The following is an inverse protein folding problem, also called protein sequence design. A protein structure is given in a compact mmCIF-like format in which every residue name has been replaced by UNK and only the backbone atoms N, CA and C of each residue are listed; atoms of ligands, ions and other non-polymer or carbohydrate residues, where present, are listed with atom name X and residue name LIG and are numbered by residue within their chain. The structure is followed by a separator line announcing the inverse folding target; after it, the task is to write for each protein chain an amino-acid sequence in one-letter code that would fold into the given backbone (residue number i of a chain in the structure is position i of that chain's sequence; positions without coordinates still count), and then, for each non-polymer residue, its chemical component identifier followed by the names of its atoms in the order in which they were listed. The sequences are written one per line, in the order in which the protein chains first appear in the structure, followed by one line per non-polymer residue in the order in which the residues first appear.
data_IF_518204117042
#
_entry.id   IF_518204117042
#
_cell.length_a   1.000
_cell.length_b   1.000
_cell.length_c   1.000
_cell.angle_alpha   90.00
_cell.angle_beta   90.00
_cell.angle_gamma   90.00
#
_symmetry.space_group_name_H-M   'P 1'
#
loop_
_entity.id
_entity.type
_entity.pdbx_description
1 polymer ?
#
# COMPACT_ATOMS: atom_id res chain seq x y z
N UNK A 1 -10.21 9.73 -11.26
CA UNK A 1 -10.64 9.54 -9.75
C UNK A 1 -9.17 9.21 -9.08
N UNK A 2 -8.46 8.07 -9.47
CA UNK A 2 -7.70 7.59 -9.16
C UNK A 2 -6.54 8.39 -8.18
N UNK A 3 -5.53 8.72 -9.24
CA UNK A 3 -4.48 9.89 -8.68
C UNK A 3 -5.05 10.72 -7.65
N UNK A 4 -6.10 11.35 -7.61
CA UNK A 4 -6.01 12.18 -6.30
C UNK A 4 -6.81 11.33 -4.97
N UNK A 5 -7.45 9.54 -5.28
CA UNK A 5 -7.70 8.84 -3.84
C UNK A 5 -6.15 8.90 -3.65
N UNK A 6 -5.40 8.35 -4.60
CA UNK A 6 -4.11 7.94 -3.88
C UNK A 6 -3.18 9.40 -3.22
N UNK A 7 -2.99 10.64 -4.07
CA UNK A 7 -2.47 11.49 -2.97
C UNK A 7 -3.19 11.77 -1.49
N UNK A 8 -4.21 12.10 -2.27
CA UNK A 8 -5.25 11.69 -0.81
C UNK A 8 -4.89 11.13 0.59
N UNK A 9 -4.94 9.95 0.19
CA UNK A 9 -4.23 8.55 0.99
C UNK A 9 -2.98 8.44 1.80
N UNK A 10 -2.44 8.69 0.92
CA UNK A 10 -0.61 9.13 0.99
C UNK A 10 -0.59 10.48 2.22
N UNK A 11 -1.16 11.51 1.63
CA UNK A 11 -1.15 12.47 2.94
C UNK A 11 -1.68 11.93 4.18
N UNK A 12 -2.85 11.54 4.34
CA UNK A 12 -3.27 10.95 5.82
C UNK A 12 -2.44 9.91 6.37
N UNK A 13 -1.67 8.71 5.69
CA UNK A 13 -0.91 8.06 6.28
C UNK A 13 0.33 8.94 6.62
N UNK A 14 0.96 10.31 5.89
CA UNK A 14 1.98 10.83 7.03
C UNK A 14 1.65 11.43 7.50
N UNK A 15 0.33 12.26 7.88
CA UNK A 15 -0.18 12.99 8.95
C UNK A 15 -0.56 12.04 10.56
N UNK A 16 -0.92 10.46 9.89
CA UNK A 16 -0.89 9.08 11.05
C UNK A 16 0.13 8.97 12.06
N UNK A 17 0.71 9.29 11.48
CA UNK A 17 2.34 9.62 12.21
C UNK A 17 3.53 10.51 12.38
N UNK A 18 3.51 11.40 11.57
CA UNK A 18 4.27 12.42 11.87
C UNK A 18 4.57 13.04 13.03
N UNK A 19 3.76 12.75 14.17
CA UNK A 19 4.02 13.23 15.65
C UNK A 19 4.92 12.45 16.47
N UNK A 20 5.07 11.03 16.11
CA UNK A 20 5.59 10.19 16.93
C UNK A 20 7.55 10.23 16.49
N UNK A 21 7.79 9.50 17.88
CA UNK A 21 9.08 9.49 17.69
C UNK A 21 9.69 8.53 17.17
N UNK A 22 11.42 8.01 16.57
CA UNK A 22 11.50 6.96 16.28
C UNK A 22 11.69 5.72 17.26
N UNK A 23 11.52 6.09 18.88
CA UNK A 23 11.19 4.68 19.66
C UNK A 23 9.58 5.07 19.44
N UNK A 24 8.73 5.54 19.38
CA UNK A 24 7.53 5.32 19.47
C UNK A 24 7.11 4.52 17.79
N UNK A 25 7.47 4.61 16.73
CA UNK A 25 7.51 4.05 15.91
C UNK A 25 7.88 2.53 15.54
N UNK A 26 8.37 2.06 16.64
CA UNK A 26 9.10 1.05 16.54
C UNK A 26 8.72 0.58 17.91
N UNK A 27 8.31 0.80 18.12
CA UNK A 27 7.52 0.27 19.59
C UNK A 27 6.70 -0.93 19.31
N UNK A 28 6.11 -2.21 20.08
CA UNK A 28 5.65 -2.90 19.25
C UNK A 28 4.17 -3.18 20.63
N UNK A 29 3.00 -3.36 20.51
CA UNK A 29 2.34 -3.96 21.24
C UNK A 29 2.40 -5.34 21.73
N UNK A 30 2.85 -5.94 21.13
CA UNK A 30 3.03 -7.27 21.95
C UNK A 30 3.91 -8.00 20.32
N UNK A 31 5.04 -9.31 20.81
CA UNK A 31 5.92 -10.06 19.89
C UNK A 31 5.50 -10.82 19.05
N UNK A 32 3.73 -10.47 18.77
CA UNK A 32 3.05 -11.34 17.51
C UNK A 32 3.10 -10.16 16.30
N UNK A 33 2.99 -8.74 17.10
CA UNK A 33 2.27 -7.77 16.72
C UNK A 33 3.57 -6.63 15.33
N UNK A 34 3.01 -6.01 14.49
CA UNK A 34 4.19 -5.50 13.94
C UNK A 34 3.91 -3.79 14.58
N UNK A 35 5.10 -3.44 14.59
CA UNK A 35 5.29 -1.69 14.93
C UNK A 35 4.73 -0.89 13.91
N UNK A 36 4.88 0.36 13.97
CA UNK A 36 4.13 1.48 12.96
C UNK A 36 4.88 1.32 12.11
N UNK A 37 6.41 1.57 12.48
CA UNK A 37 7.71 1.33 10.97
C UNK A 37 7.76 0.09 10.64
N UNK A 38 6.98 -0.93 11.43
CA UNK A 38 7.11 -2.00 9.91
C UNK A 38 6.12 -2.11 9.11
N UNK A 39 4.75 -1.61 9.68
CA UNK A 39 3.46 -1.24 8.86
C UNK A 39 3.84 -0.39 7.33
N UNK A 40 4.31 0.46 7.89
CA UNK A 40 4.83 1.54 7.06
C UNK A 40 6.17 0.78 5.71
N UNK A 41 7.07 0.40 6.08
CA UNK A 41 7.93 -0.60 5.37
C UNK A 41 6.77 -1.97 4.46
N UNK A 42 6.09 -2.43 5.18
CA UNK A 42 5.35 -3.02 4.36
C UNK A 42 4.60 -2.29 3.33
N UNK A 43 4.01 -1.27 3.47
CA UNK A 43 3.51 -0.30 2.68
C UNK A 43 4.30 0.55 1.31
N UNK A 44 5.56 0.47 1.84
CA UNK A 44 6.33 0.81 0.75
C UNK A 44 6.90 -0.49 -0.02
N UNK A 45 6.33 -1.67 0.63
CA UNK A 45 7.14 -2.83 -0.59
C UNK A 45 6.35 -3.47 -1.40
N UNK A 46 5.24 -3.43 -0.49
CA UNK A 46 3.65 -3.69 -1.46
C UNK A 46 3.07 -2.94 -2.61
N UNK A 47 3.44 -1.24 -2.14
CA UNK A 47 3.54 -0.44 -3.21
C UNK A 47 4.66 -0.52 -4.40
N UNK A 48 5.96 -0.79 -4.00
CA UNK A 48 7.22 -0.81 -4.78
C UNK A 48 6.34 -2.06 -5.87
N UNK A 49 5.87 -3.55 -5.23
CA UNK A 49 5.76 -4.33 -6.03
C UNK A 49 4.56 -4.21 -6.87
N UNK A 50 3.42 -4.15 -5.80
CA UNK A 50 2.36 -3.66 -7.34
C UNK A 50 2.28 -3.10 -8.29
N UNK A 51 3.46 -1.86 -8.21
CA UNK A 51 3.80 -0.79 -9.75
C UNK A 51 4.42 -1.74 -10.60
N UNK A 52 5.27 -2.61 -10.07
CA UNK A 52 6.33 -3.62 -10.80
C UNK A 52 4.75 -4.49 -11.52
N UNK A 53 4.10 -4.89 -10.75
CA UNK A 53 3.09 -6.04 -11.55
C UNK A 53 2.51 -5.10 -12.55
N UNK A 54 1.91 -3.94 -12.28
CA UNK A 54 1.28 -2.99 -13.36
C UNK A 54 2.05 -3.16 -14.46
N UNK A 55 3.58 -2.87 -14.35
CA UNK A 55 4.17 -2.08 -15.30
C UNK A 55 4.42 -3.47 -16.37
N UNK A 56 4.33 -4.74 -15.76
CA UNK A 56 4.68 -6.57 -16.54
C UNK A 56 3.49 -6.18 -17.30
N UNK A 57 2.28 -6.07 -16.58
CA UNK A 57 0.73 -6.29 -17.31
C UNK A 57 0.74 -5.41 -18.08
N UNK A 58 1.02 -3.98 -18.44
CA UNK A 58 0.92 -3.20 -19.65
C UNK A 58 1.75 -3.55 -20.26
N UNK A 59 2.78 -4.20 -20.58
CA UNK A 59 3.37 -5.06 -21.85
C UNK A 59 2.54 -6.48 -21.96
N UNK A 60 1.91 -7.40 -21.76
CA UNK A 60 1.67 -8.13 -21.54
C UNK A 60 0.03 -8.32 -22.90
N UNK A 61 -0.20 -9.32 -23.61
CA UNK A 61 -1.42 -8.45 -24.50
C UNK A 61 -2.24 -9.53 -23.41
N UNK A 62 -3.34 -8.36 -22.84
CA UNK A 62 -4.00 -8.66 -21.92
C UNK A 62 -5.37 -8.31 -22.54
N UNK A 63 -6.78 -8.85 -22.42
CA UNK A 63 -8.42 -8.23 -22.48
C UNK A 63 -8.19 -7.31 -21.18
N UNK A 64 -10.13 -6.76 -21.64
CA UNK A 64 -10.43 -5.72 -20.72
C UNK A 64 -11.19 -6.94 -19.89
N UNK A 65 -11.55 -6.44 -18.55
CA UNK A 65 -12.04 -7.49 -17.32
C UNK A 65 -13.41 -6.60 -17.03
N UNK A 66 -14.18 -7.20 -16.19
CA UNK A 66 -15.21 -6.09 -15.40
C UNK A 66 -14.57 -5.78 -14.34
N UNK A 67 -14.87 -4.79 -14.22
CA UNK A 67 -14.14 -3.73 -12.55
C UNK A 67 -15.25 -4.59 -11.35
N UNK A 68 -13.97 -5.01 -10.25
CA UNK A 68 -14.50 -5.97 -9.29
C UNK A 68 -14.53 -4.86 -7.87
N UNK A 69 -15.51 -5.73 -7.36
CA UNK A 69 -15.74 -4.69 -5.86
C UNK A 69 -14.56 -5.41 -5.14
N UNK A 70 -14.01 -4.01 -4.42
CA UNK A 70 -12.33 -3.93 -3.92
C UNK A 70 -13.06 -3.43 -2.21
N UNK A 71 -14.54 -3.59 -2.24
CA UNK A 71 -14.71 -2.83 -0.16
C UNK A 71 -14.06 -3.75 0.68
N UNK A 72 -14.18 -4.78 0.71
CA UNK A 72 -13.10 -6.61 1.63
C UNK A 72 -11.89 -5.69 1.89
N UNK A 73 -11.22 -5.46 1.06
CA UNK A 73 -9.79 -4.81 1.26
C UNK A 73 -9.62 -4.10 2.52
N UNK A 74 -10.57 -3.05 2.60
CA UNK A 74 -10.55 -2.51 3.97
C UNK A 74 -10.75 -2.62 5.23
N UNK A 75 -11.58 -3.85 5.12
CA UNK A 75 -12.30 -4.81 6.06
C UNK A 75 -11.27 -5.45 7.15
N UNK A 76 -10.67 -4.95 8.04
CA UNK A 76 -9.20 -5.50 9.15
C UNK A 76 -10.14 -6.77 10.27
N UNK A 77 -10.92 -7.19 10.50
CA UNK A 77 -11.39 -8.97 10.31
C UNK A 77 -11.13 -9.55 9.60
N UNK A 78 -10.91 -9.44 8.08
CA UNK A 78 -10.21 -10.59 7.37
C UNK A 78 -8.43 -10.27 7.21
N UNK A 79 -8.39 -11.18 7.93
CA UNK A 79 -6.53 -11.40 7.53
C UNK A 79 -6.11 -12.06 6.20
N UNK A 80 -5.37 -11.04 6.14
CA UNK A 80 -4.34 -12.06 4.64
C UNK A 80 -3.09 -11.58 4.84
N UNK A 81 -2.07 -12.86 4.40
CA UNK A 81 -0.65 -13.07 4.97
C UNK A 81 -0.24 -12.04 4.00
N UNK A 82 0.67 -11.08 4.83
CA UNK A 82 1.80 -10.78 3.93
C UNK A 82 2.83 -11.23 2.91
N UNK A 83 3.41 -10.54 1.80
CA UNK A 83 4.10 -11.38 1.13
C UNK A 83 5.31 -11.75 1.92
N UNK A 84 6.05 -10.67 2.07
CA UNK A 84 6.99 -10.66 3.07
C UNK A 84 7.07 -10.04 4.82
N UNK A 85 7.57 -10.32 5.41
CA UNK A 85 7.57 -10.26 6.71
C UNK A 85 8.29 -8.82 6.53
N UNK A 86 7.89 -7.51 7.54
CA UNK A 86 9.16 -6.18 7.36
C UNK A 86 9.80 -6.90 8.38
N UNK A 87 11.39 -5.88 7.98
CA UNK A 87 12.15 -6.16 9.19
C UNK A 87 12.47 -6.04 10.81
N UNK A 88 12.92 -6.43 11.37
CA UNK A 88 12.99 -6.42 13.02
C UNK A 88 14.05 -5.66 13.58
N UNK A 89 14.54 -4.86 12.48
CA UNK A 89 15.85 -3.40 12.69
C UNK A 89 14.86 -2.21 13.50
N UNK A 90 15.64 -1.58 14.02
CA UNK A 90 15.07 -0.21 14.15
C UNK A 90 15.44 0.70 12.82
N UNK A 91 13.74 1.27 12.67
CA UNK A 91 13.87 2.01 11.37
C UNK A 91 13.62 3.70 11.94
N UNK A 92 14.41 4.66 11.30
CA UNK A 92 14.40 6.10 11.38
C UNK A 92 12.52 6.59 10.86
N UNK A 93 12.16 7.75 11.50
CA UNK A 93 11.25 8.41 10.85
C UNK A 93 11.57 8.90 9.71
N UNK A 94 13.32 9.17 9.31
CA UNK A 94 13.78 10.28 7.97
C UNK A 94 13.32 8.84 6.95
N UNK A 95 14.12 7.80 7.52
CA UNK A 95 14.83 6.77 6.47
C UNK A 95 12.65 5.72 5.72
N UNK A 96 12.01 5.70 6.48
CA UNK A 96 10.60 5.35 6.67
C UNK A 96 9.80 6.59 5.62
N UNK A 97 10.07 7.81 5.70
CA UNK A 97 9.39 8.72 4.52
C UNK A 97 10.13 8.90 3.75
N UNK A 98 11.53 8.42 3.44
CA UNK A 98 12.16 8.00 2.45
C UNK A 98 12.04 7.08 1.18
N UNK A 99 11.64 6.09 1.82
CA UNK A 99 11.13 4.66 1.47
C UNK A 99 9.30 5.04 0.97
N UNK A 100 8.79 5.32 1.34
CA UNK A 100 7.54 5.73 1.00
C UNK A 100 7.47 7.02 -0.24
N UNK A 101 8.37 7.65 0.14
CA UNK A 101 9.03 9.13 -1.27
C UNK A 101 9.43 7.93 -2.62
N UNK A 102 10.15 6.61 -1.69
CA UNK A 102 10.67 6.19 -3.25
C UNK A 102 9.58 5.37 -4.06
N UNK A 103 9.08 4.46 -3.15
CA UNK A 103 7.50 3.77 -3.44
C UNK A 103 6.42 4.87 -4.11
N UNK A 104 6.90 6.16 -3.91
CA UNK A 104 5.32 6.77 -4.96
C UNK A 104 5.99 7.31 -5.86
N UNK A 105 7.07 7.90 -5.82
CA UNK A 105 7.73 9.20 -6.87
C UNK A 105 8.65 8.03 -8.13
N UNK A 106 9.61 6.92 -7.63
CA UNK A 106 9.87 6.60 -8.51
C UNK A 106 9.49 5.23 -8.89
N UNK A 107 8.23 4.43 -8.10
CA UNK A 107 7.78 3.29 -8.71
C UNK A 107 5.90 3.35 -9.33
N UNK A 108 5.60 3.78 -8.36
CA UNK A 108 3.99 4.30 -9.26
C UNK A 108 3.73 4.97 -9.73
N UNK A 109 4.36 6.57 -9.87
CA UNK A 109 4.52 7.82 -11.09
C UNK A 109 5.25 7.13 -12.24
N UNK A 110 6.35 6.22 -12.44
CA UNK A 110 6.70 5.26 -13.05
C UNK A 110 5.70 4.79 -13.88
N UNK A 111 4.99 3.73 -13.23
CA UNK A 111 3.61 3.99 -13.87
C UNK A 111 2.61 4.74 -14.70
N UNK A 112 2.32 5.68 -14.73
CA UNK A 112 1.47 7.07 -14.88
C UNK A 112 2.45 7.41 -16.16
N UNK A 113 3.64 7.89 -16.78
CA UNK A 113 4.39 7.99 -17.07
C UNK A 113 4.19 6.70 -18.45
N UNK A 114 4.23 5.65 -18.04
CA UNK A 114 3.82 5.10 -19.61
C UNK A 114 2.84 4.70 -19.83
N UNK A 115 1.37 5.35 -19.10
CA UNK A 115 0.03 5.03 -19.49
C UNK A 115 -0.90 6.27 -18.49
N UNK A 116 -2.02 5.90 -18.94
CA UNK A 116 -3.22 6.87 -18.33
C UNK A 116 -4.19 6.14 -17.91
N UNK A 117 -4.88 5.78 -16.87
CA UNK A 117 -6.39 5.38 -16.11
C UNK A 117 -7.03 4.61 -17.23
N UNK A 118 -7.46 5.66 -18.26
CA UNK A 118 -8.12 4.95 -19.42
C UNK A 118 -7.82 3.22 -19.78
N UNK A 119 -6.50 3.07 -20.20
CA UNK A 119 -5.51 2.19 -20.56
C UNK A 119 -5.40 1.14 -19.57
N UNK A 120 -5.34 1.77 -17.93
CA UNK A 120 -5.68 0.67 -17.17
C UNK A 120 -6.92 -0.18 -17.06
N UNK A 121 -7.54 0.69 -17.26
CA UNK A 121 -8.89 0.03 -17.22
C UNK A 121 -9.76 -0.61 -18.28
N UNK A 122 -8.47 -0.96 -19.43
CA UNK A 122 -8.68 -2.06 -20.91
C UNK A 122 -7.90 -3.01 -20.65
N UNK A 123 -6.80 -3.20 -19.72
CA UNK A 123 -6.08 -4.22 -19.76
C UNK A 123 -6.30 -5.36 -18.23
N UNK A 124 -5.72 -6.37 -18.25
CA UNK A 124 -5.78 -6.90 -16.90
C UNK A 124 -4.81 -7.70 -16.13
N UNK A 125 -4.48 -8.31 -15.47
CA UNK A 125 -3.36 -9.21 -14.36
C UNK A 125 -4.62 -10.00 -13.82
N UNK A 126 -3.57 -11.12 -12.98
CA UNK A 126 -4.19 -12.26 -12.11
C UNK A 126 -3.57 -11.77 -10.72
N UNK A 127 -4.79 -11.31 -9.98
CA UNK A 127 -4.56 -11.33 -8.38
C UNK A 127 -4.33 -12.43 -7.79
N UNK A 128 -3.87 -12.36 -6.63
CA UNK A 128 -3.74 -13.94 -5.83
C UNK A 128 -5.21 -13.82 -5.44
N UNK A 129 -5.67 -13.20 -4.65
CA UNK A 129 -7.16 -13.07 -3.92
C UNK A 129 -7.92 -12.45 -4.88
N UNK A 130 -8.34 -12.04 -6.05
CA UNK A 130 -9.44 -11.23 -6.47
C UNK A 130 -9.56 -12.24 -7.96
N UNK A 131 -8.21 -13.17 -8.74
CA UNK A 131 -8.50 -13.67 -9.39
C UNK A 131 -7.64 -12.70 -10.73
N UNK A 132 -8.99 -12.94 -11.48
CA UNK A 132 -8.04 -11.73 -12.95
C UNK A 132 -8.80 -10.30 -12.50
N UNK A 133 -8.43 -9.43 -12.33
CA UNK A 133 -8.84 -7.67 -12.11
C UNK A 133 -8.03 -7.01 -13.46
N UNK A 134 -9.00 -5.78 -13.70
CA UNK A 134 -8.27 -4.90 -14.69
C UNK A 134 -6.43 -4.09 -13.57
N UNK A 135 -5.64 -3.42 -14.85
CA UNK A 135 -4.61 -3.03 -14.09
C UNK A 135 -5.48 -1.32 -13.10
N UNK A 136 -6.18 -1.09 -13.61
CA UNK A 136 -7.29 0.24 -12.03
C UNK A 136 -7.73 -0.95 -11.11
N UNK A 137 -8.24 -1.57 -11.19
CA UNK A 137 -8.36 -2.27 -9.54
C UNK A 137 -6.88 -2.82 -9.12
N UNK A 138 -5.75 -3.41 -9.46
CA UNK A 138 -4.94 -3.28 -8.99
C UNK A 138 -4.12 -1.87 -8.99
N UNK A 139 -4.09 -0.98 -9.18
CA UNK A 139 -3.72 0.48 -8.97
C UNK A 139 -4.71 0.88 -7.25
N UNK A 140 -6.04 0.80 -7.81
CA UNK A 140 -6.75 1.03 -6.60
C UNK A 140 -6.88 0.19 -5.37
N UNK A 141 -5.84 -0.76 -5.64
CA UNK A 141 -5.59 -1.61 -4.31
C UNK A 141 -4.63 -1.24 -3.63
N UNK A 142 -3.61 -0.38 -3.97
CA UNK A 142 -2.89 -0.05 -3.37
C UNK A 142 -2.82 1.47 -2.19
N UNK A 143 -4.03 2.27 -2.73
CA UNK A 143 -4.39 3.70 -2.01
C UNK A 143 -5.95 2.63 -0.74
N UNK A 144 -6.06 1.73 -0.87
CA UNK A 144 -7.35 1.37 -0.64
C UNK A 144 -6.20 0.24 0.70
N UNK A 145 -5.17 -0.44 0.30
CA UNK A 145 -4.41 -0.77 1.37
C UNK A 145 -3.85 0.16 2.41
N UNK A 146 -3.22 1.09 1.73
CA UNK A 146 -2.73 2.68 2.74
C UNK A 146 -3.84 2.62 4.02
N UNK A 147 -4.94 2.78 3.36
CA UNK A 147 -6.12 2.75 4.24
C UNK A 147 -6.51 2.53 4.85
N UNK A 148 -6.25 0.76 4.75
CA UNK A 148 -6.62 -0.33 6.19
C UNK A 148 -5.76 -0.07 6.88
N UNK A 149 -3.92 0.21 6.61
CA UNK A 149 -3.25 0.32 7.68
C UNK A 149 -3.38 1.34 7.85
N UNK A 150 -3.66 2.81 8.09
CA UNK A 150 -3.86 3.89 8.74
C UNK A 150 -4.93 3.30 9.63
N UNK A 151 -5.60 2.55 9.50
CA UNK A 151 -6.84 2.38 10.93
C UNK A 151 -5.59 1.56 11.82
N UNK A 152 -4.73 0.45 11.05
CA UNK A 152 -3.73 -0.61 12.08
C UNK A 152 -2.89 0.22 12.62
N UNK A 153 -2.47 1.61 12.36
CA UNK A 153 -1.56 2.47 12.96
C UNK A 153 -2.32 3.32 14.17
N UNK A 154 -3.51 3.43 14.30
CA UNK A 154 -4.58 4.36 15.25
C UNK A 154 -4.73 2.67 16.14
N UNK A 155 -5.29 1.80 15.64
CA UNK A 155 -5.19 0.57 16.26
C UNK A 155 -3.97 0.20 17.18
N UNK A 156 -2.68 1.01 17.01
CA UNK A 156 -1.63 0.48 17.62
C UNK A 156 -1.66 1.47 18.74
N UNK A 157 -1.43 2.62 17.96
CA UNK A 157 -1.50 3.78 19.12
C UNK A 157 -2.10 3.94 20.36
N UNK A 158 -3.42 3.47 19.68
CA UNK A 158 -4.84 2.64 21.06
C UNK A 158 -4.17 1.50 22.28
N UNK A 159 -3.74 0.92 21.55
CA UNK A 159 -2.83 -0.13 22.42
C UNK A 159 -1.77 0.65 23.06
N UNK A 160 -0.65 1.60 22.46
CA UNK A 160 0.47 1.94 23.44
C UNK A 160 -0.05 3.39 24.24
N UNK A 161 -1.06 3.39 24.05
CA UNK A 161 -1.69 4.93 24.75
C UNK A 161 -0.67 6.17 23.91
N UNK A 162 -0.25 6.43 23.06
CA UNK A 162 -0.34 7.82 22.51
C UNK A 162 -0.93 8.06 21.21
#
# INVERSE_FOLDING_TARGET
MLISNLGRTRTKLLTSFQDLSDEQLNQKPSDKSWSIAQVLHHLYTSEKAMAGLVLDALQANTEKVEEKDLSFVTDRTKKSKAMSEPPNEMMTKENLLQLLEESRFQHLQFVFNETHERILAKKSMKHQDFGEISLKNAVDLIWLHEKRHINQIQEIRQQLNF
#
